data_IF_198526578114
#
_entry.id   IF_198526578114
#
_cell.length_a   1.000
_cell.length_b   1.000
_cell.length_c   1.000
_cell.angle_alpha   90.00
_cell.angle_beta   90.00
_cell.angle_gamma   90.00
#
_symmetry.space_group_name_H-M   'P 1'
#
loop_
_entity.id
_entity.type
_entity.pdbx_description
1 polymer ?
#
# COMPACT_ATOMS: atom_id res chain seq x y z
N UNK A 1 -20.28 8.92 12.34
CA UNK A 1 -19.59 8.42 11.27
C UNK A 1 -19.71 9.60 10.09
N UNK A 2 -18.67 10.12 9.36
CA UNK A 2 -19.18 11.18 8.19
C UNK A 2 -18.89 10.07 6.66
N UNK A 3 -20.29 10.29 5.70
CA UNK A 3 -19.85 9.72 4.48
C UNK A 3 -19.77 10.78 3.45
N UNK A 4 -18.39 9.57 3.01
CA UNK A 4 -17.94 10.54 2.27
C UNK A 4 -18.26 10.04 1.19
N UNK A 5 -18.49 10.95 -0.27
CA UNK A 5 -19.16 10.75 -1.52
C UNK A 5 -17.88 10.33 -2.70
N UNK A 6 -17.72 9.33 -2.99
CA UNK A 6 -16.42 9.04 -4.45
C UNK A 6 -17.78 8.84 -5.79
N UNK A 7 -16.83 9.20 -7.05
CA UNK A 7 -17.51 8.22 -7.70
C UNK A 7 -17.80 6.77 -8.42
N UNK A 8 -18.94 6.32 -9.12
CA UNK A 8 -18.98 4.71 -8.99
C UNK A 8 -18.15 4.48 -10.14
N UNK A 9 -17.35 5.01 -10.49
CA UNK A 9 -16.35 5.02 -11.51
C UNK A 9 -15.11 4.22 -10.08
N UNK A 10 -14.78 4.99 -10.13
CA UNK A 10 -14.00 4.79 -8.34
C UNK A 10 -14.16 4.00 -7.44
N UNK A 11 -15.37 4.14 -7.02
CA UNK A 11 -16.04 2.75 -6.13
C UNK A 11 -16.04 1.54 -7.30
N UNK A 12 -15.91 1.35 -8.41
CA UNK A 12 -15.72 0.27 -8.90
C UNK A 12 -14.18 -0.33 -9.32
N UNK A 13 -13.34 0.53 -8.82
CA UNK A 13 -11.79 -0.30 -9.29
C UNK A 13 -11.00 0.02 -7.52
N UNK A 14 -11.63 0.59 -6.64
CA UNK A 14 -11.97 -0.09 -5.37
C UNK A 14 -12.00 -1.58 -5.23
N UNK A 15 -13.53 -1.71 -5.35
CA UNK A 15 -14.04 -3.38 -5.66
C UNK A 15 -12.73 -4.19 -6.55
N UNK A 16 -12.65 -3.91 -7.18
CA UNK A 16 -11.63 -4.94 -8.46
C UNK A 16 -10.27 -5.06 -7.67
N UNK A 17 -9.74 -3.80 -7.18
CA UNK A 17 -8.76 -3.95 -5.81
C UNK A 17 -8.49 -4.39 -5.10
N UNK A 18 -9.80 -4.42 -4.23
CA UNK A 18 -9.76 -4.78 -2.95
C UNK A 18 -9.51 -6.82 -3.15
N UNK A 19 -10.45 -7.31 -4.06
CA UNK A 19 -10.52 -8.35 -4.38
C UNK A 19 -9.03 -8.86 -4.59
N UNK A 20 -8.13 -8.14 -6.01
CA UNK A 20 -6.82 -8.67 -6.01
C UNK A 20 -5.95 -8.32 -4.63
N UNK A 21 -6.07 -7.77 -3.79
CA UNK A 21 -4.93 -7.13 -3.04
C UNK A 21 -5.17 -7.96 -1.75
N UNK A 22 -6.38 -8.45 -1.67
CA UNK A 22 -7.20 -9.64 -0.78
C UNK A 22 -7.07 -8.44 0.61
N UNK A 23 -8.30 -7.32 0.35
CA UNK A 23 -8.83 -6.29 1.58
C UNK A 23 -10.09 -6.48 1.50
N UNK A 24 -10.51 -5.95 2.15
CA UNK A 24 -12.32 -5.17 2.21
C UNK A 24 -12.54 -4.01 1.09
N UNK A 25 -13.47 -3.43 0.71
CA UNK A 25 -13.85 -2.59 -0.32
C UNK A 25 -13.08 -1.25 1.01
N UNK A 26 -13.53 -1.38 1.90
CA UNK A 26 -13.77 -0.08 3.21
C UNK A 26 -11.67 0.22 3.19
N UNK A 27 -11.31 -1.49 3.98
CA UNK A 27 -9.81 -1.41 3.84
C UNK A 27 -8.95 -0.44 2.36
N UNK A 28 -9.36 -1.01 1.58
CA UNK A 28 -8.81 -0.90 -0.18
C UNK A 28 -9.16 0.64 0.01
N UNK A 29 -10.24 1.27 -0.19
CA UNK A 29 -10.76 2.72 0.03
C UNK A 29 -9.17 3.40 1.08
N UNK A 30 -9.40 3.27 2.53
CA UNK A 30 -8.64 3.48 3.16
C UNK A 30 -6.92 3.60 2.90
N UNK A 31 -6.75 2.47 2.61
CA UNK A 31 -5.05 2.16 2.19
C UNK A 31 -5.07 3.32 1.34
N UNK A 32 -5.89 3.45 0.10
CA UNK A 32 -5.35 4.42 -1.11
C UNK A 32 -5.01 6.13 -0.85
N UNK A 33 -6.71 6.33 0.47
CA UNK A 33 -6.74 7.85 1.30
C UNK A 33 -5.23 8.11 1.79
N UNK A 34 -4.87 6.60 2.67
CA UNK A 34 -3.65 7.15 3.32
C UNK A 34 -2.34 7.22 3.07
N UNK A 35 -2.65 6.40 1.51
CA UNK A 35 -1.01 6.18 0.85
C UNK A 35 -1.16 7.53 0.00
N UNK A 36 -1.92 8.35 -0.41
CA UNK A 36 -2.32 9.41 -1.10
C UNK A 36 -1.67 10.70 0.43
N UNK A 37 -2.25 10.98 1.04
CA UNK A 37 -2.24 11.97 1.93
C UNK A 37 -0.66 11.89 2.74
N UNK A 38 0.07 10.70 2.55
CA UNK A 38 1.46 10.73 2.86
C UNK A 38 2.22 10.74 1.94
N UNK A 39 2.00 10.64 0.44
CA UNK A 39 2.82 10.91 -0.09
C UNK A 39 2.61 12.59 -0.89
N UNK A 40 1.46 13.03 -0.72
CA UNK A 40 1.34 14.64 -0.58
C UNK A 40 2.20 15.23 0.44
N UNK A 41 2.50 14.86 1.91
CA UNK A 41 2.80 15.31 2.86
C UNK A 41 4.28 15.39 3.22
N UNK A 42 4.73 14.19 2.40
CA UNK A 42 6.38 13.44 2.00
C UNK A 42 6.32 13.26 0.61
N UNK A 43 6.39 14.66 -0.41
CA UNK A 43 6.98 14.63 -1.85
C UNK A 43 8.48 13.86 -2.26
N UNK A 44 9.16 14.16 -1.04
CA UNK A 44 10.80 13.40 -1.32
C UNK A 44 10.24 11.67 -1.15
N UNK A 45 9.62 11.16 -0.89
CA UNK A 45 9.57 9.61 -0.48
C UNK A 45 8.57 9.22 -1.18
N UNK A 46 9.57 8.17 -2.19
CA UNK A 46 9.12 7.41 -3.12
C UNK A 46 7.87 6.01 -2.18
N UNK A 47 6.98 5.52 -2.78
CA UNK A 47 5.84 4.72 -2.70
C UNK A 47 6.52 3.56 -1.62
N UNK A 48 7.19 2.96 -2.26
CA UNK A 48 7.91 1.83 -1.46
C UNK A 48 8.49 2.85 0.09
N UNK A 49 9.12 3.43 -0.13
CA UNK A 49 9.80 4.16 1.00
C UNK A 49 8.77 4.60 2.46
N UNK A 50 6.82 4.63 1.72
CA UNK A 50 6.03 4.98 2.41
C UNK A 50 5.39 4.04 3.15
N UNK A 51 5.52 2.63 2.20
CA UNK A 51 5.18 1.49 3.06
C UNK A 51 5.91 0.97 3.52
N UNK A 52 7.49 1.02 3.68
CA UNK A 52 8.29 0.59 4.13
C UNK A 52 8.06 1.10 6.02
N UNK A 53 7.54 2.66 5.92
CA UNK A 53 8.11 3.17 7.43
C UNK A 53 6.55 3.06 7.84
N UNK A 54 5.33 2.73 7.23
CA UNK A 54 3.95 2.07 7.33
C UNK A 54 4.42 0.65 8.07
N UNK A 55 4.82 0.11 7.94
CA UNK A 55 5.17 -1.33 8.13
C UNK A 55 6.10 -1.62 9.50
N UNK A 56 7.11 -0.71 9.31
CA UNK A 56 8.02 -0.41 10.86
C UNK A 56 6.92 0.33 11.75
N UNK A 57 6.61 1.39 11.57
CA UNK A 57 5.75 1.78 12.64
C UNK A 57 4.20 0.71 13.02
N UNK A 58 4.12 -0.07 12.07
CA UNK A 58 2.87 -1.10 12.83
C UNK A 58 3.74 -2.45 13.58
N UNK A 59 5.57 -2.55 13.47
CA UNK A 59 5.98 -3.18 13.89
C UNK A 59 5.87 -4.92 13.38
N UNK A 60 5.66 -4.81 12.30
CA UNK A 60 5.10 -5.75 11.13
C UNK A 60 6.79 -6.33 11.10
N UNK A 61 7.18 -7.66 11.27
CA UNK A 61 8.00 -8.82 10.93
C UNK A 61 8.59 -8.34 9.96
N UNK A 62 9.30 -7.71 9.16
CA UNK A 62 9.85 -7.42 7.92
C UNK A 62 10.82 -8.79 7.62
N UNK A 63 11.06 -9.97 7.21
CA UNK A 63 11.83 -11.27 6.68
C UNK A 63 12.47 -10.25 5.55
N UNK A 64 13.90 -10.37 5.72
CA UNK A 64 15.02 -10.21 4.64
C UNK A 64 14.92 -10.92 3.38
N UNK A 65 14.70 -9.93 2.46
CA UNK A 65 14.35 -9.90 1.50
C UNK A 65 15.65 -11.18 0.54
N UNK A 66 15.06 -11.85 0.25
CA UNK A 66 15.39 -13.68 -0.05
C UNK A 66 16.83 -13.41 -0.95
N UNK A 67 18.06 -13.66 -0.60
CA UNK A 67 19.33 -13.13 -0.95
C UNK A 67 18.77 -14.23 -2.46
N UNK A 68 19.09 -14.07 -3.35
CA UNK A 68 18.95 -14.98 -5.06
C UNK A 68 20.87 -15.08 -4.68
N UNK A 69 21.32 -16.13 -4.46
CA UNK A 69 23.04 -16.37 -4.29
C UNK A 69 23.08 -15.83 -5.78
N UNK A 70 24.10 -15.02 -5.76
CA UNK A 70 24.85 -15.41 -7.05
C UNK A 70 25.49 -16.42 -7.08
N UNK A 71 24.95 -17.07 -8.01
CA UNK A 71 25.52 -18.61 -8.51
C UNK A 71 26.88 -18.29 -9.10
N UNK A 72 28.21 -18.20 -8.34
CA UNK A 72 29.63 -18.05 -8.78
C UNK A 72 29.45 -19.28 -9.42
N UNK A 73 29.67 -18.82 -11.10
CA UNK A 73 30.20 -19.67 -12.28
C UNK A 73 31.50 -19.45 -11.83
N UNK A 74 32.43 -20.65 -11.44
CA UNK A 74 34.02 -20.65 -11.55
C UNK A 74 34.22 -20.97 -13.24
#
# INVERSE_FOLDING_TARGET
>A
MGIVKISDELHEEIRKASTAMVRSINSQAEFWIKIGMLAETNPTLTYSEILREQLQLAAVEMNQPISLGKKNHG
#
